data_IF_603166008394
#
_entry.id   IF_603166008394
#
_cell.length_a   1.000
_cell.length_b   1.000
_cell.length_c   1.000
_cell.angle_alpha   90.00
_cell.angle_beta   90.00
_cell.angle_gamma   90.00
#
_symmetry.space_group_name_H-M   'P 1'
#
loop_
_entity.id
_entity.type
_entity.pdbx_description
1 polymer ?
#
# COMPACT_ATOMS: atom_id res chain seq x y z
N UNK A 1 -5.58 29.22 15.25
CA UNK A 1 -5.25 28.34 14.71
C UNK A 1 -4.46 27.68 15.99
N UNK A 2 -5.18 26.53 16.56
CA UNK A 2 -4.86 25.53 17.62
C UNK A 2 -3.30 25.04 17.56
N UNK A 3 -2.35 24.63 18.57
CA UNK A 3 -0.65 24.42 17.85
C UNK A 3 -0.94 22.59 17.67
N UNK A 4 -2.02 22.17 17.58
CA UNK A 4 -2.36 20.58 16.42
C UNK A 4 -2.50 20.91 15.31
N UNK A 5 -3.35 21.77 15.00
CA UNK A 5 -3.30 22.30 13.57
C UNK A 5 -2.67 23.26 13.04
N UNK A 6 -1.66 23.86 13.32
CA UNK A 6 -0.51 24.15 12.61
C UNK A 6 0.53 23.06 12.15
N UNK A 7 0.91 22.12 13.49
CA UNK A 7 1.50 21.15 12.72
C UNK A 7 1.28 20.15 11.85
N UNK A 8 0.08 20.18 11.65
CA UNK A 8 -0.61 19.11 10.65
C UNK A 8 -0.91 20.15 9.52
N UNK A 9 -0.51 21.58 9.14
CA UNK A 9 -0.72 22.50 8.25
C UNK A 9 0.96 21.92 7.43
N UNK A 10 2.00 22.18 8.33
CA UNK A 10 3.54 22.19 8.17
C UNK A 10 3.44 20.62 7.81
N UNK A 11 3.29 18.98 8.40
CA UNK A 11 3.06 17.89 7.69
C UNK A 11 2.47 17.75 5.89
N UNK A 12 1.23 18.67 6.20
CA UNK A 12 0.68 18.68 4.84
C UNK A 12 1.96 19.40 3.71
N UNK A 13 2.56 20.14 4.09
CA UNK A 13 3.01 21.11 2.82
C UNK A 13 4.37 20.92 2.87
N UNK A 14 4.72 20.06 3.63
CA UNK A 14 6.03 19.17 3.01
C UNK A 14 6.04 18.16 2.71
N UNK A 15 5.29 17.27 2.83
CA UNK A 15 4.62 16.14 1.97
C UNK A 15 4.73 16.47 1.03
N UNK A 16 3.92 17.57 0.35
CA UNK A 16 3.87 18.45 -1.31
C UNK A 16 4.74 18.42 -1.66
N UNK A 17 5.68 19.20 -1.16
CA UNK A 17 7.19 20.02 -1.20
C UNK A 17 8.29 18.59 -1.55
N UNK A 18 8.17 17.63 -0.81
CA UNK A 18 9.12 16.12 -0.90
C UNK A 18 8.47 15.32 -1.90
N UNK A 19 7.07 15.44 -2.37
CA UNK A 19 6.62 14.55 -3.82
C UNK A 19 7.11 15.20 -5.19
N UNK A 20 7.44 16.38 -4.49
CA UNK A 20 7.48 17.54 -6.23
C UNK A 20 8.84 17.15 -6.31
N UNK A 21 9.71 17.63 -5.33
CA UNK A 21 11.47 17.83 -5.57
C UNK A 21 12.19 16.94 -5.35
N UNK A 22 11.73 16.01 -4.25
CA UNK A 22 12.37 15.04 -3.48
C UNK A 22 13.25 15.51 -1.90
N UNK A 23 13.71 14.45 -1.20
CA UNK A 23 14.13 14.96 -0.26
C UNK A 23 15.72 15.78 -0.09
N UNK A 24 16.38 15.66 -0.75
CA UNK A 24 17.35 16.59 -1.69
C UNK A 24 17.18 17.92 -1.64
N UNK A 25 16.23 17.80 -2.86
CA UNK A 25 15.79 18.64 -3.57
C UNK A 25 14.74 19.98 -2.80
N UNK A 26 14.59 19.49 -1.77
CA UNK A 26 13.44 20.25 -0.49
C UNK A 26 14.24 21.39 0.87
N UNK A 27 14.38 22.19 0.25
CA UNK A 27 14.73 23.14 1.71
C UNK A 27 13.78 23.30 3.27
N UNK A 28 14.34 23.36 4.32
CA UNK A 28 13.79 23.77 5.60
C UNK A 28 12.94 25.15 4.98
N UNK A 29 14.07 26.19 4.60
CA UNK A 29 13.66 27.96 4.12
C UNK A 29 12.32 27.78 3.09
N UNK A 30 12.76 27.15 2.33
CA UNK A 30 11.73 26.97 0.80
C UNK A 30 9.96 26.46 1.76
N UNK A 31 10.42 25.58 2.57
CA UNK A 31 8.89 24.80 3.20
C UNK A 31 7.96 25.95 4.14
N UNK A 32 8.64 26.63 4.86
CA UNK A 32 8.73 27.74 6.07
C UNK A 32 7.78 28.89 4.82
N UNK A 33 8.68 29.35 3.93
CA UNK A 33 8.58 30.40 2.65
C UNK A 33 6.82 29.68 2.23
N UNK A 34 6.52 28.72 1.78
CA UNK A 34 5.53 28.13 0.98
C UNK A 34 4.44 28.08 2.08
N UNK A 35 4.50 27.90 3.17
CA UNK A 35 3.60 27.87 4.39
C UNK A 35 3.50 29.45 4.70
N UNK A 36 4.15 30.38 4.95
CA UNK A 36 3.61 31.74 5.26
C UNK A 36 4.51 31.69 7.13
N UNK A 37 5.29 30.69 7.09
CA UNK A 37 5.78 30.73 8.49
C UNK A 37 7.22 31.18 8.65
N UNK A 38 7.85 31.60 9.78
CA UNK A 38 9.03 31.36 9.86
C UNK A 38 9.81 29.81 10.24
N UNK A 39 10.90 30.14 9.47
CA UNK A 39 11.64 28.34 9.61
C UNK A 39 11.78 28.62 11.42
N UNK A 40 12.59 29.61 11.93
CA UNK A 40 12.59 29.32 13.65
C UNK A 40 11.00 28.69 14.53
N UNK A 41 9.84 29.29 13.66
CA UNK A 41 8.44 28.72 13.96
C UNK A 41 8.46 26.93 13.83
N UNK A 42 8.80 26.81 12.72
CA UNK A 42 8.86 25.09 11.71
C UNK A 42 9.85 24.55 12.66
N UNK A 43 11.10 24.78 13.01
CA UNK A 43 12.05 24.08 13.96
C UNK A 43 11.65 24.02 15.32
N UNK A 44 10.73 24.81 15.95
CA UNK A 44 9.98 24.16 17.51
C UNK A 44 8.87 22.89 17.27
N UNK A 45 8.01 22.69 16.00
CA UNK A 45 7.57 21.62 15.72
C UNK A 45 8.78 20.61 15.20
N UNK A 46 9.50 20.77 14.31
CA UNK A 46 10.48 19.51 13.91
C UNK A 46 11.69 20.09 13.77
N UNK A 47 12.68 19.62 14.91
CA UNK A 47 14.34 20.20 15.08
C UNK A 47 14.86 19.41 13.85
N UNK A 48 14.46 18.95 12.84
CA UNK A 48 14.79 19.10 11.64
C UNK A 48 14.37 19.04 10.59
N UNK A 49 14.83 18.35 9.18
CA UNK A 49 14.07 18.19 7.94
C UNK A 49 13.82 16.66 8.20
N UNK A 50 15.23 15.95 8.34
CA UNK A 50 14.35 14.29 8.75
C UNK A 50 13.43 13.64 9.94
N UNK A 51 13.66 15.15 10.76
CA UNK A 51 12.72 15.10 11.80
C UNK A 51 11.14 14.80 11.05
N UNK A 52 10.88 15.87 10.44
CA UNK A 52 10.03 16.35 9.83
C UNK A 52 9.51 15.43 8.62
N UNK A 53 10.39 14.64 8.13
CA UNK A 53 9.55 13.28 6.82
C UNK A 53 9.47 12.34 7.35
N UNK A 54 10.06 11.81 9.18
CA UNK A 54 9.43 10.89 10.20
C UNK A 54 8.42 11.17 10.26
N UNK A 55 7.91 12.31 10.94
CA UNK A 55 6.69 12.40 11.44
C UNK A 55 5.50 12.88 9.99
N UNK A 56 6.03 12.89 8.67
CA UNK A 56 5.00 12.64 7.57
C UNK A 56 4.95 11.04 7.41
N UNK A 57 5.91 9.74 7.55
CA UNK A 57 5.43 8.88 7.77
C UNK A 57 4.40 7.94 8.73
N UNK A 58 4.94 9.00 9.72
CA UNK A 58 4.16 8.25 10.76
C UNK A 58 2.92 8.98 10.79
N UNK A 59 2.52 9.70 10.75
CA UNK A 59 0.66 10.41 10.71
C UNK A 59 0.42 9.87 9.25
N UNK A 60 1.02 9.75 7.98
CA UNK A 60 0.53 8.78 7.08
C UNK A 60 0.07 7.24 7.40
N UNK A 61 0.63 6.59 8.30
CA UNK A 61 0.21 5.29 8.95
C UNK A 61 -0.21 5.08 10.08
N UNK A 62 -0.18 6.25 10.87
CA UNK A 62 -1.30 6.21 12.31
C UNK A 62 -2.37 5.36 11.71
N UNK A 63 -3.18 4.34 12.38
CA UNK A 63 -4.74 3.98 12.81
C UNK A 63 -4.66 3.64 10.99
N UNK A 64 -4.14 3.10 10.57
CA UNK A 64 -4.31 2.59 8.90
C UNK A 64 -3.97 0.96 8.95
N UNK A 65 -3.92 0.37 10.14
CA UNK A 65 -3.96 -1.14 10.65
C UNK A 65 -5.16 -1.69 10.41
N UNK A 66 -6.14 -1.24 11.26
CA UNK A 66 -7.50 -1.70 10.90
C UNK A 66 -8.00 -1.71 9.80
N UNK A 67 -7.70 -0.10 9.29
CA UNK A 67 -8.57 -0.35 8.01
C UNK A 67 -8.07 -1.00 7.12
N UNK A 68 -6.85 -1.45 7.19
CA UNK A 68 -6.19 -2.59 5.77
C UNK A 68 -6.93 -3.99 6.45
N UNK A 69 -6.82 -4.02 7.28
CA UNK A 69 -7.53 -5.62 7.91
C UNK A 69 -8.31 -5.49 8.48
N UNK A 70 -9.53 -6.06 7.63
CA UNK A 70 -10.87 -6.55 8.20
C UNK A 70 -11.16 -7.62 8.79
N UNK A 71 -11.12 -7.36 10.12
CA UNK A 71 -11.27 -8.57 11.19
C UNK A 71 -12.39 -9.36 10.88
N UNK A 72 -13.61 -8.70 10.69
CA UNK A 72 -15.37 -9.62 10.88
C UNK A 72 -14.43 -10.35 9.25
N UNK A 73 -14.28 -9.96 8.32
CA UNK A 73 -13.84 -10.95 7.29
C UNK A 73 -12.84 -12.25 7.49
N UNK A 74 -12.26 -11.81 8.22
CA UNK A 74 -11.29 -12.72 8.58
C UNK A 74 -11.60 -13.61 9.24
N UNK A 75 -12.41 -13.44 10.43
CA UNK A 75 -13.33 -14.17 11.50
C UNK A 75 -14.05 -15.06 10.47
N UNK A 76 -14.81 -14.70 9.33
CA UNK A 76 -15.54 -15.09 9.05
C UNK A 76 -15.46 -15.90 8.04
N UNK A 77 -13.68 -15.80 7.55
CA UNK A 77 -12.92 -16.92 6.86
C UNK A 77 -13.82 -16.36 4.97
N UNK A 78 -14.11 -15.31 4.99
CA UNK A 78 -14.70 -14.98 3.97
C UNK A 78 -13.05 -13.99 2.92
N UNK A 79 -12.90 -14.85 2.33
CA UNK A 79 -11.64 -14.98 1.95
C UNK A 79 -12.19 -13.73 0.36
N UNK A 80 -12.96 -13.79 -0.52
CA UNK A 80 -13.30 -12.37 -1.33
C UNK A 80 -13.19 -10.83 -0.52
N UNK A 81 -14.02 -11.23 0.66
CA UNK A 81 -14.21 -9.94 1.16
C UNK A 81 -12.91 -9.49 1.69
N UNK A 82 -11.75 -10.28 2.46
CA UNK A 82 -10.59 -9.68 2.85
C UNK A 82 -9.56 -9.47 1.57
N UNK A 83 -9.67 -9.91 0.34
CA UNK A 83 -8.92 -9.23 -0.64
C UNK A 83 -9.16 -8.04 -0.71
N UNK A 84 -10.79 -7.90 -1.53
CA UNK A 84 -11.40 -6.83 -1.57
C UNK A 84 -11.34 -5.93 -0.34
N UNK A 85 -11.57 -5.91 0.86
CA UNK A 85 -11.26 -5.03 1.56
C UNK A 85 -10.15 -4.63 1.31
N UNK A 86 -8.74 -5.13 1.55
CA UNK A 86 -7.66 -4.92 0.98
C UNK A 86 -6.73 -3.73 -0.03
N UNK A 87 -7.53 -3.94 -1.23
CA UNK A 87 -7.44 -3.93 -2.49
C UNK A 87 -7.96 -2.49 -2.76
N UNK A 88 -9.17 -2.35 -2.46
CA UNK A 88 -10.07 -1.14 -2.30
C UNK A 88 -9.38 0.47 -1.20
N UNK A 89 -8.80 -0.36 0.02
CA UNK A 89 -8.02 0.38 0.47
C UNK A 89 -6.73 0.73 0.28
N UNK A 90 -6.20 -0.05 -0.39
CA UNK A 90 -4.55 0.53 -0.98
C UNK A 90 -5.07 1.52 -2.03
N UNK A 91 -5.92 0.91 -3.09
CA UNK A 91 -6.55 1.85 -3.91
C UNK A 91 -6.79 3.33 -4.23
N UNK A 92 -7.91 3.66 -2.61
CA UNK A 92 -8.67 5.00 -2.04
C UNK A 92 -7.50 5.79 -1.95
N UNK A 93 -6.59 5.00 -0.90
CA UNK A 93 -5.85 5.58 -0.13
C UNK A 93 -4.64 6.28 -0.44
N UNK A 94 -4.47 5.82 -2.14
CA UNK A 94 -3.20 6.13 -2.56
C UNK A 94 -3.38 7.27 -3.46
N UNK A 95 -5.39 7.66 -4.53
CA UNK A 95 -5.63 7.54 -5.52
C UNK A 95 -6.02 8.99 -4.86
N UNK A 96 -6.79 9.22 -3.46
CA UNK A 96 -6.67 10.14 -2.82
C UNK A 96 -6.23 11.33 -2.75
N UNK A 97 -4.82 10.98 -2.77
CA UNK A 97 -3.45 11.79 -2.61
C UNK A 97 -2.24 10.84 -2.85
N UNK A 98 -1.86 11.10 -4.14
CA UNK A 98 -0.68 10.31 -4.40
C UNK A 98 0.61 10.93 -3.81
N UNK A 99 0.75 12.56 -3.09
CA UNK A 99 2.03 12.97 -2.82
C UNK A 99 2.82 11.93 -1.85
N UNK A 100 2.02 10.88 -0.99
CA UNK A 100 2.73 10.32 -0.28
C UNK A 100 3.50 9.20 -1.08
N UNK A 101 3.00 8.41 -1.95
CA UNK A 101 3.39 7.72 -2.74
C UNK A 101 4.74 7.85 -3.31
N UNK A 102 5.08 9.70 -4.21
CA UNK A 102 5.64 9.92 -4.91
C UNK A 102 6.77 10.19 -3.89
N UNK A 103 6.49 10.62 -2.63
CA UNK A 103 7.97 10.89 -1.01
C UNK A 103 8.57 9.84 -1.58
N UNK A 104 8.31 8.65 -1.37
CA UNK A 104 8.12 7.29 -0.85
C UNK A 104 9.52 6.82 -1.91
N UNK A 105 9.05 6.61 -3.42
CA UNK A 105 9.60 6.89 -4.69
C UNK A 105 10.69 7.90 -5.01
N UNK A 106 10.13 8.83 -4.81
CA UNK A 106 11.76 9.80 -4.27
C UNK A 106 12.74 9.53 -3.61
N UNK A 107 12.58 8.93 -2.39
CA UNK A 107 13.60 9.18 -1.44
C UNK A 107 14.57 7.30 -1.65
N UNK A 108 13.42 6.64 -2.55
CA UNK A 108 14.18 5.27 -2.80
C UNK A 108 15.20 5.57 -4.03
N UNK A 109 14.64 6.62 -4.73
CA UNK A 109 15.96 6.57 -5.90
C UNK A 109 16.62 7.77 -5.56
N UNK A 110 16.63 7.98 -4.33
CA UNK A 110 17.89 9.09 -3.66
C UNK A 110 18.58 8.31 -3.01
N UNK A 111 18.57 7.09 -2.83
CA UNK A 111 18.94 6.02 -1.96
C UNK A 111 19.02 6.36 -0.45
N UNK A 112 18.19 6.96 -0.24
CA UNK A 112 17.45 7.64 0.78
C UNK A 112 17.29 6.69 2.01
N UNK A 113 17.64 6.64 3.16
CA UNK A 113 17.39 5.67 4.41
C UNK A 113 15.76 5.64 4.40
N UNK A 114 14.96 6.87 4.26
CA UNK A 114 13.63 7.31 4.96
C UNK A 114 12.92 6.07 4.40
N UNK A 115 13.08 6.00 3.53
CA UNK A 115 12.03 4.96 2.66
C UNK A 115 12.12 3.80 3.06
N UNK A 116 13.18 3.69 3.80
CA UNK A 116 13.75 2.23 4.49
C UNK A 116 12.61 1.97 5.59
N UNK A 117 11.96 2.75 6.57
CA UNK A 117 11.46 3.67 7.49
C UNK A 117 10.17 2.79 7.44
N UNK A 118 9.78 3.43 6.48
CA UNK A 118 8.26 2.77 5.70
C UNK A 118 8.19 1.35 5.30
N UNK A 119 8.87 1.41 4.59
CA UNK A 119 8.90 -0.41 4.24
C UNK A 119 9.18 -1.54 5.22
N UNK A 120 10.27 -1.20 5.73
CA UNK A 120 10.47 -1.98 7.32
C UNK A 120 9.47 -2.16 8.78
N UNK A 121 8.98 -1.16 8.78
CA UNK A 121 8.31 -0.54 9.74
C UNK A 121 6.17 -0.92 9.35
N UNK A 122 6.16 -0.65 8.04
CA UNK A 122 4.38 -0.69 8.08
C UNK A 122 4.02 -1.31 6.89
N UNK A 123 5.21 -1.52 5.92
CA UNK A 123 4.97 -2.07 4.67
C UNK A 123 4.99 -3.83 4.86
N UNK A 124 6.18 -3.92 5.31
CA UNK A 124 6.20 -5.35 5.88
C UNK A 124 5.47 -5.96 6.55
N UNK A 125 5.07 -5.19 7.76
CA UNK A 125 4.17 -5.85 8.61
C UNK A 125 2.50 -5.81 8.24
N UNK A 126 2.13 -5.60 7.16
CA UNK A 126 0.84 -5.34 6.14
C UNK A 126 1.24 -6.49 5.71
N UNK A 127 2.24 -6.76 5.22
CA UNK A 127 2.41 -8.09 4.14
C UNK A 127 2.40 -9.41 5.08
N UNK A 128 3.10 -9.36 6.33
CA UNK A 128 3.33 -10.64 6.79
C UNK A 128 1.70 -10.74 8.07
N UNK A 129 0.73 -9.55 7.83
CA UNK A 129 -0.22 -9.88 8.25
C UNK A 129 -1.38 -10.62 7.09
N UNK A 130 -1.09 -9.94 6.04
CA UNK A 130 -1.53 -10.96 5.30
C UNK A 130 -1.04 -12.72 4.88
N UNK A 131 0.25 -12.50 4.94
CA UNK A 131 0.91 -13.92 4.53
C UNK A 131 0.16 -14.70 5.68
N UNK A 132 0.29 -14.34 6.96
CA UNK A 132 -0.45 -15.15 8.03
C UNK A 132 -2.06 -15.40 8.23
N UNK A 133 -2.42 -14.59 7.09
CA UNK A 133 -4.10 -15.66 6.62
C UNK A 133 -3.68 -16.41 5.75
N UNK A 134 -2.69 -16.21 4.74
CA UNK A 134 -3.19 -17.12 3.52
C UNK A 134 -2.48 -18.35 4.24
N UNK A 135 -1.56 -18.42 5.01
CA UNK A 135 -0.87 -19.42 5.52
C UNK A 135 -1.39 -20.40 6.27
N UNK A 136 -2.76 -19.41 7.24
CA UNK A 136 -3.64 -20.50 7.73
C UNK A 136 -5.02 -21.09 7.02
N UNK A 137 -5.12 -20.42 5.62
CA UNK A 137 -6.10 -20.74 4.97
C UNK A 137 -5.70 -22.21 4.06
N UNK A 138 -4.01 -22.45 4.04
CA UNK A 138 -3.36 -23.19 3.03
C UNK A 138 -4.01 -24.17 4.15
N UNK A 139 -3.21 -23.90 5.57
CA UNK A 139 -3.58 -24.96 6.80
C UNK A 139 -4.86 -25.94 6.47
N UNK A 140 -5.91 -25.10 6.59
CA UNK A 140 -7.07 -25.21 6.24
C UNK A 140 -7.70 -25.80 5.16
N UNK A 141 -6.47 -26.30 4.27
CA UNK A 141 -6.70 -26.55 2.89
C UNK A 141 -8.27 -25.49 1.60
N UNK A 142 -8.20 -24.61 2.27
CA UNK A 142 -9.04 -23.35 1.59
C UNK A 142 -8.45 -23.46 0.20
N UNK A 143 -6.82 -22.83 0.23
CA UNK A 143 -5.84 -22.55 -0.46
C UNK A 143 -5.03 -23.62 -0.81
N UNK A 144 -4.52 -23.88 -1.62
CA UNK A 144 -2.84 -24.74 -2.16
C UNK A 144 -1.66 -24.55 -1.47
N UNK A 145 -1.30 -25.33 -1.84
CA UNK A 145 0.44 -24.92 -0.99
C UNK A 145 0.92 -24.01 -1.82
N UNK A 146 1.45 -22.96 -1.46
CA UNK A 146 2.00 -21.55 -2.19
C UNK A 146 3.02 -21.46 -1.04
N UNK A 147 3.89 -20.55 -1.15
CA UNK A 147 5.17 -19.31 0.13
C UNK A 147 3.82 -18.31 0.23
N UNK A 148 3.53 -18.25 1.69
CA UNK A 148 2.61 -17.22 1.95
C UNK A 148 3.02 -15.94 1.82
N UNK A 149 4.37 -15.52 2.14
CA UNK A 149 4.83 -14.48 2.23
C UNK A 149 5.25 -14.56 0.38
N UNK A 150 5.22 -14.83 -0.35
CA UNK A 150 5.24 -14.33 -1.53
C UNK A 150 3.83 -14.36 -2.46
N UNK A 151 3.06 -15.09 -1.78
CA UNK A 151 1.80 -14.80 -2.35
C UNK A 151 0.92 -13.49 -1.80
N UNK A 152 1.50 -12.94 -1.06
CA UNK A 152 0.97 -11.74 -0.06
C UNK A 152 1.48 -10.43 -0.53
N UNK A 153 2.72 -10.99 -1.18
CA UNK A 153 4.01 -9.57 -2.00
C UNK A 153 3.46 -9.56 -3.35
N UNK A 154 3.32 -10.66 -3.96
CA UNK A 154 2.09 -10.98 -5.41
C UNK A 154 0.88 -9.66 -5.19
N UNK A 155 0.07 -10.35 -4.15
CA UNK A 155 -1.28 -9.43 -4.58
C UNK A 155 -1.33 -7.87 -4.02
N UNK A 156 -0.43 -7.57 -3.16
CA UNK A 156 -0.10 -5.93 -2.66
C UNK A 156 1.04 -5.45 -3.74
N UNK A 157 1.29 -5.84 -4.34
CA UNK A 157 2.49 -5.80 -5.70
C UNK A 157 1.73 -5.08 -6.65
N UNK A 158 0.65 -6.42 -7.07
CA UNK A 158 -0.19 -6.07 -7.97
C UNK A 158 -1.22 -4.91 -7.94
N UNK A 159 -1.64 -4.54 -6.93
CA UNK A 159 -2.77 -3.28 -6.75
C UNK A 159 -1.64 -2.38 -6.66
N UNK A 160 -0.94 -2.09 -6.11
CA UNK A 160 0.49 -0.70 -5.80
C UNK A 160 0.43 -0.52 -7.11
N UNK A 161 1.11 -1.76 -7.67
CA UNK A 161 1.73 -1.30 -9.26
C UNK A 161 0.39 -0.80 -10.10
N UNK A 162 -0.66 -0.97 -10.33
CA UNK A 162 -1.79 -0.59 -11.04
C UNK A 162 -1.83 0.92 -10.57
N UNK A 163 -2.09 1.20 -9.05
CA UNK A 163 -1.72 2.90 -8.69
C UNK A 163 -0.84 3.60 -9.05
N UNK A 164 0.29 3.22 -8.96
CA UNK A 164 1.44 3.28 -9.52
C UNK A 164 1.33 4.17 -10.62
N UNK A 165 0.93 3.18 -11.54
CA UNK A 165 0.61 3.00 -13.40
C UNK A 165 -0.12 4.40 -13.62
N UNK A 166 -1.20 4.20 -12.98
CA UNK A 166 -2.42 5.68 -12.72
C UNK A 166 -2.05 7.30 -12.27
N UNK A 167 -1.09 6.78 -11.24
CA UNK A 167 -0.98 7.62 -10.41
C UNK A 167 0.13 8.50 -10.63
N UNK A 168 1.19 7.77 -11.29
CA UNK A 168 2.72 8.62 -11.11
C UNK A 168 2.96 8.49 -12.80
N UNK A 169 2.50 7.56 -13.40
CA UNK A 169 3.05 6.88 -14.70
C UNK A 169 1.73 7.84 -15.65
N UNK A 170 0.37 8.61 -15.35
CA UNK A 170 -0.29 8.89 -16.15
C UNK A 170 -1.05 7.85 -16.61
N UNK A 171 -1.17 6.57 -16.18
CA UNK A 171 -1.69 5.96 -17.21
C UNK A 171 -3.17 6.08 -17.33
N UNK A 172 -3.91 6.79 -16.12
CA UNK A 172 -5.38 7.32 -15.98
C UNK A 172 -6.07 7.97 -17.00
N UNK A 173 -5.25 8.72 -17.95
CA UNK A 173 -5.94 9.16 -19.09
C UNK A 173 -5.93 8.58 -20.18
N UNK A 174 -5.48 7.40 -20.17
CA UNK A 174 -5.21 6.64 -21.43
C UNK A 174 -6.22 4.73 -20.77
N UNK A 175 -6.41 4.40 -19.83
CA UNK A 175 -7.06 3.64 -19.37
C UNK A 175 -7.88 3.96 -18.61
N UNK A 176 -9.83 3.84 -18.24
CA UNK A 176 -9.95 4.36 -17.02
C UNK A 176 -11.63 3.47 -16.92
N UNK A 177 -10.71 2.81 -15.51
CA UNK A 177 -11.67 1.47 -14.99
C UNK A 177 -12.82 2.17 -13.41
N UNK A 178 -13.77 1.69 -13.55
CA UNK A 178 -14.32 1.68 -11.68
C UNK A 178 -13.30 1.37 -11.03
N UNK A 179 -13.12 1.87 -9.52
CA UNK A 179 -12.32 1.00 -8.52
C UNK A 179 -13.37 -0.15 -8.59
N UNK A 180 -14.29 -0.47 -8.34
CA UNK A 180 -15.06 -1.85 -8.25
C UNK A 180 -14.53 -2.89 -9.29
N UNK A 181 -14.30 -2.39 -10.67
CA UNK A 181 -14.28 -3.15 -11.45
C UNK A 181 -12.45 -3.72 -11.18
N UNK A 182 -11.90 -3.01 -11.18
CA UNK A 182 -10.36 -3.09 -10.67
C UNK A 182 -9.88 -4.14 -9.86
N UNK A 183 -10.91 -3.69 -8.56
CA UNK A 183 -10.57 -4.67 -7.30
C UNK A 183 -11.29 -5.95 -7.75
N UNK A 184 -12.48 -6.20 -7.91
CA UNK A 184 -13.16 -7.26 -8.79
C UNK A 184 -12.41 -8.51 -9.43
N UNK A 185 -11.86 -7.93 -10.74
CA UNK A 185 -10.75 -8.21 -11.96
C UNK A 185 -9.55 -9.15 -10.66
N UNK A 186 -8.84 -8.48 -9.93
CA UNK A 186 -7.74 -8.36 -9.10
C UNK A 186 -7.77 -9.41 -8.21
N UNK A 187 -9.28 -9.10 -7.37
CA UNK A 187 -9.53 -10.14 -6.24
C UNK A 187 -9.69 -11.83 -7.28
N UNK A 188 -10.69 -11.87 -8.34
CA UNK A 188 -10.93 -13.08 -8.88
C UNK A 188 -9.86 -13.77 -9.27
N UNK A 189 -8.90 -12.82 -10.16
CA UNK A 189 -7.57 -13.44 -10.49
C UNK A 189 -6.76 -14.13 -9.72
N UNK A 190 -6.44 -13.51 -8.73
CA UNK A 190 -5.85 -13.74 -7.66
C UNK A 190 -6.15 -15.42 -7.11
N UNK A 191 -7.64 -14.98 -6.40
CA UNK A 191 -8.23 -16.21 -5.53
C UNK A 191 -8.35 -17.19 -6.34
N UNK A 192 -8.54 -17.02 -8.13
CA UNK A 192 -8.57 -18.66 -9.14
C UNK A 192 -7.37 -19.02 -9.45
N UNK A 193 -6.17 -18.03 -8.77
CA UNK A 193 -4.77 -18.64 -8.41
C UNK A 193 -4.42 -19.62 -7.48
N UNK A 194 -5.20 -19.37 -5.93
CA UNK A 194 -4.35 -19.84 -5.08
C UNK A 194 -5.55 -21.03 -5.02
N UNK A 195 -7.04 -21.16 -5.47
CA UNK A 195 -7.71 -22.08 -5.04
C UNK A 195 -7.47 -23.47 -5.99
N UNK A 196 -7.23 -25.26 -5.41
CA UNK A 196 -6.76 -25.60 -6.16
C UNK A 196 -8.13 -26.15 -7.53
N UNK A 197 -7.60 -26.30 -8.44
CA UNK A 197 -8.28 -26.45 -9.54
C UNK A 197 -9.08 -27.91 -9.05
N UNK A 198 -10.18 -27.85 -9.76
CA UNK A 198 -10.54 -29.39 -9.39
C UNK A 198 -9.88 -30.45 -10.39
N UNK A 199 -9.31 -31.57 -9.87
CA UNK A 199 -8.88 -32.48 -10.54
C UNK A 199 -9.32 -33.00 -11.90
N UNK A 200 -8.75 -32.72 -13.26
CA UNK A 200 -8.89 -33.42 -13.70
C UNK A 200 -8.94 -34.45 -13.43
N UNK A 201 -10.20 -35.02 -13.51
CA UNK A 201 -9.85 -36.76 -13.64
C UNK A 201 -9.25 -37.23 -15.34
N UNK A 202 -8.52 -37.89 -15.12
CA UNK A 202 -7.63 -38.41 -15.93
C UNK A 202 -8.25 -38.91 -17.06
N UNK A 203 -8.36 -39.03 -18.36
CA UNK A 203 -8.92 -40.02 -19.23
C UNK A 203 -9.08 -41.64 -18.63
N UNK A 204 -10.09 -41.91 -18.54
CA UNK A 204 -10.39 -43.27 -17.90
C UNK A 204 -9.38 -44.32 -18.95
N UNK A 205 -8.71 -44.70 -18.74
CA UNK A 205 -7.94 -46.31 -19.49
C UNK A 205 -8.97 -47.08 -19.69
N UNK A 206 -9.14 -47.02 -21.35
CA UNK A 206 -10.27 -47.47 -21.76
C UNK A 206 -9.16 -49.14 -22.10
N UNK A 207 -10.18 -50.29 -20.96
CA UNK A 207 -9.59 -51.59 -21.17
C UNK A 207 -9.69 -52.25 -22.49
N UNK A 208 -8.36 -52.85 -23.11
CA UNK A 208 -8.48 -53.32 -24.55
C UNK A 208 -9.66 -54.41 -24.12
N UNK A 209 -10.63 -54.60 -25.19
CA UNK A 209 -12.06 -55.64 -24.84
C UNK A 209 -10.90 -56.96 -25.58
N UNK A 210 -10.73 -57.89 -24.92
CA UNK A 210 -10.49 -59.41 -25.53
C UNK A 210 -11.25 -59.62 -26.52
#
# INVERSE_FOLDING_TARGET
MSAGGRREQILKGAMRLFAQKGFRGTTTREIAQRLGISEALMFKYFPSKKALYRAIIQKRTDGSEEMFFPKEAIQAKDDRQVFQSIASYLIQKNTEDPSFMRLILYSALEGYDLSKIFFENHAMERTRLLSEYIRQRIKEKAFKKVHPLLAARAFIGMVIHYVQSQEIYGLKNLFHFSQKKVVDTFVDAFLKGLKESPQRNGPEERKPAE
#
